data_IF_880514984407
#
_entry.id   IF_880514984407
#
_cell.length_a   1.000
_cell.length_b   1.000
_cell.length_c   1.000
_cell.angle_alpha   90.00
_cell.angle_beta   90.00
_cell.angle_gamma   90.00
#
_symmetry.space_group_name_H-M   'P 1'
#
loop_
_entity.id
_entity.type
_entity.pdbx_description
1 polymer ?
#
# COMPACT_ATOMS: atom_id res chain seq x y z
N UNK A 1 10.34 -5.79 -25.57
CA UNK A 1 8.78 -5.42 -25.09
C UNK A 1 9.26 -6.39 -23.53
N UNK A 2 9.46 -5.25 -22.39
CA UNK A 2 9.53 -6.46 -21.01
C UNK A 2 7.91 -6.66 -20.61
N UNK A 3 8.10 -8.10 -20.40
CA UNK A 3 6.94 -8.42 -19.54
C UNK A 3 6.19 -7.59 -18.44
N UNK A 4 5.07 -7.18 -18.23
CA UNK A 4 4.95 -6.25 -16.61
C UNK A 4 5.25 -7.38 -15.46
N UNK A 5 5.76 -6.63 -14.59
CA UNK A 5 6.49 -7.07 -13.30
C UNK A 5 5.04 -7.75 -12.81
N UNK A 6 5.33 -8.58 -11.88
CA UNK A 6 4.57 -9.32 -11.09
C UNK A 6 4.74 -9.05 -9.84
N UNK A 7 4.20 -8.78 -8.53
CA UNK A 7 4.75 -8.03 -7.19
C UNK A 7 4.03 -9.31 -6.15
N UNK A 8 3.97 -9.45 -5.25
CA UNK A 8 3.27 -10.13 -3.72
C UNK A 8 3.17 -8.70 -2.60
N UNK A 9 2.21 -8.98 -2.25
CA UNK A 9 1.88 -7.97 -1.30
C UNK A 9 1.74 -8.78 0.09
N UNK A 10 2.60 -8.05 0.97
CA UNK A 10 2.70 -8.77 2.47
C UNK A 10 2.42 -7.73 3.38
N UNK A 11 1.97 -8.13 4.04
CA UNK A 11 1.41 -6.74 5.09
C UNK A 11 2.16 -7.09 6.62
N UNK A 12 2.80 -6.49 7.31
CA UNK A 12 3.98 -6.39 8.42
C UNK A 12 2.57 -6.16 9.64
N UNK A 13 2.72 -6.46 10.59
CA UNK A 13 1.78 -6.99 12.00
C UNK A 13 0.73 -5.38 12.34
N UNK A 14 1.62 -4.25 11.95
CA UNK A 14 0.88 -3.43 12.52
C UNK A 14 -0.23 -2.44 11.28
N UNK A 15 0.35 -2.79 10.04
CA UNK A 15 -0.87 -3.04 8.97
C UNK A 15 -1.53 -4.05 8.98
N UNK A 16 -1.38 -5.37 9.65
CA UNK A 16 -2.52 -5.84 9.80
C UNK A 16 -3.84 -5.30 10.73
N UNK A 17 -3.00 -4.81 11.52
CA UNK A 17 -4.22 -4.50 12.66
C UNK A 17 -4.63 -2.93 11.93
N UNK A 18 -4.21 -2.43 11.18
CA UNK A 18 -4.98 -0.92 10.59
C UNK A 18 -5.79 -1.27 10.22
N UNK A 19 -5.49 -2.44 8.75
CA UNK A 19 -6.29 -2.88 7.89
C UNK A 19 -7.84 -3.46 8.90
N UNK A 20 -7.43 -4.05 9.46
CA UNK A 20 -8.86 -4.78 10.82
C UNK A 20 -9.52 -3.67 11.51
N UNK A 21 -8.85 -2.64 11.67
CA UNK A 21 -9.61 -1.62 12.23
C UNK A 21 -10.67 -0.42 11.32
N UNK A 22 -10.72 -0.91 9.98
CA UNK A 22 -11.40 -0.12 9.53
C UNK A 22 -12.54 -0.47 9.26
N UNK A 23 -13.53 0.17 8.18
CA UNK A 23 -14.56 -0.19 8.41
C UNK A 23 -14.86 -1.35 7.07
N UNK A 24 -15.52 -1.86 6.92
CA UNK A 24 -15.53 -2.76 6.35
C UNK A 24 -15.48 -2.17 4.59
N UNK A 25 -16.38 -1.36 4.55
CA UNK A 25 -16.16 -0.89 2.79
C UNK A 25 -14.88 -0.32 2.49
N UNK A 26 -13.95 0.40 3.59
CA UNK A 26 -12.69 0.79 3.23
C UNK A 26 -11.91 -0.36 3.19
N UNK A 27 -11.75 -1.20 4.23
CA UNK A 27 -10.86 -2.79 3.64
C UNK A 27 -11.57 -3.10 2.42
N UNK A 28 -12.18 -3.24 1.75
CA UNK A 28 -13.04 -4.05 0.66
C UNK A 28 -12.16 -3.04 -0.63
N UNK A 29 -12.01 -1.60 -0.56
CA UNK A 29 -11.36 -0.40 -0.98
C UNK A 29 -9.98 -0.95 -1.11
N UNK A 30 -9.40 -0.92 -0.24
CA UNK A 30 -7.98 -1.00 0.15
C UNK A 30 -7.63 -2.35 -0.78
N UNK A 31 -8.19 -3.57 -0.10
CA UNK A 31 -7.77 -4.98 -0.46
C UNK A 31 -8.03 -5.07 -2.52
N UNK A 32 -8.82 -4.13 -2.87
CA UNK A 32 -8.95 -3.91 -4.38
C UNK A 32 -7.37 -3.53 -4.59
N UNK A 33 -7.13 -2.56 -4.35
CA UNK A 33 -6.10 -1.59 -4.29
C UNK A 33 -4.81 -2.50 -3.97
N UNK A 34 -4.75 -3.11 -3.30
CA UNK A 34 -3.23 -3.96 -3.12
C UNK A 34 -3.20 -5.16 -3.88
N UNK A 35 -4.06 -5.35 -4.18
CA UNK A 35 -4.75 -6.49 -5.35
C UNK A 35 -3.93 -5.85 -6.92
N UNK A 36 -4.40 -5.02 -7.21
CA UNK A 36 -4.48 -4.01 -8.23
C UNK A 36 -2.76 -3.63 -7.94
N UNK A 37 -1.74 -3.19 -7.43
CA UNK A 37 -0.54 -3.07 -6.78
C UNK A 37 0.89 -4.54 -7.44
N UNK A 38 -0.07 -5.89 -7.20
CA UNK A 38 0.48 -6.86 -7.65
C UNK A 38 0.56 -6.83 -9.15
N UNK A 39 0.11 -6.12 -10.10
CA UNK A 39 0.17 -6.42 -11.15
C UNK A 39 0.60 -4.67 -11.80
N UNK A 40 2.04 -4.79 -12.00
CA UNK A 40 3.16 -4.02 -12.49
C UNK A 40 2.82 -2.97 -11.54
N UNK A 41 2.65 -2.27 -10.30
CA UNK A 41 2.28 -1.29 -9.61
C UNK A 41 1.11 -0.27 -9.72
N UNK A 42 0.55 -0.67 -10.64
CA UNK A 42 -1.10 -0.41 -11.51
C UNK A 42 -1.37 0.65 -9.52
N UNK A 43 -2.11 1.59 -9.80
CA UNK A 43 -2.96 2.27 -9.03
C UNK A 43 -2.05 3.67 -8.77
N UNK A 44 -2.57 4.51 -7.81
CA UNK A 44 -2.42 5.92 -7.43
C UNK A 44 -0.97 5.33 -6.86
N UNK A 45 0.27 4.98 -6.55
CA UNK A 45 1.55 5.07 -5.88
C UNK A 45 2.13 5.98 -6.70
N UNK A 46 3.12 6.48 -5.39
CA UNK A 46 4.01 7.48 -5.63
C UNK A 46 5.31 7.39 -4.42
N UNK A 47 6.91 7.53 -4.87
CA UNK A 47 7.65 7.33 -4.02
C UNK A 47 7.69 8.86 -3.09
N UNK A 48 7.77 8.86 -2.13
CA UNK A 48 8.22 9.80 -1.11
C UNK A 48 9.58 10.16 -0.89
N UNK A 49 9.57 11.59 -1.27
CA UNK A 49 11.12 11.91 -0.86
C UNK A 49 11.48 11.89 0.75
N UNK A 50 12.35 11.70 0.86
CA UNK A 50 13.08 11.22 2.55
C UNK A 50 12.45 11.08 3.24
N UNK A 51 11.41 10.13 2.92
CA UNK A 51 10.58 9.25 3.99
C UNK A 51 10.52 8.09 3.90
N UNK A 52 10.53 7.32 4.88
CA UNK A 52 10.40 5.67 5.24
C UNK A 52 9.35 5.56 6.22
N UNK A 53 8.30 4.36 5.29
CA UNK A 53 9.10 3.82 4.25
C UNK A 53 8.93 5.00 2.83
N UNK A 54 9.64 4.43 2.10
CA UNK A 54 9.57 4.83 0.75
C UNK A 54 8.64 5.59 -0.42
N UNK A 55 7.47 4.14 0.07
CA UNK A 55 6.36 4.18 -1.23
C UNK A 55 5.02 4.70 -0.30
N UNK A 56 3.88 5.33 -1.17
CA UNK A 56 2.73 4.91 -1.18
C UNK A 56 1.52 4.89 -2.07
N UNK A 57 0.93 4.35 -1.56
CA UNK A 57 -0.04 3.90 -2.71
C UNK A 57 -1.53 4.43 -1.64
N UNK A 58 -2.37 5.45 -2.69
CA UNK A 58 -3.48 6.07 -2.32
C UNK A 58 -4.71 5.28 -2.32
N UNK A 59 -5.86 5.20 -1.74
CA UNK A 59 -6.80 4.33 -1.93
C UNK A 59 -7.95 5.05 -1.28
N UNK A 60 -8.50 5.92 -1.86
CA UNK A 60 -9.55 6.93 -0.88
C UNK A 60 -8.89 7.73 0.27
N UNK A 61 -9.57 7.96 1.30
CA UNK A 61 -9.06 8.49 2.16
C UNK A 61 -7.53 8.05 3.06
N UNK A 62 -7.14 6.66 2.52
CA UNK A 62 -6.24 6.34 2.97
C UNK A 62 -5.12 5.73 2.52
N UNK A 63 -3.73 5.48 3.30
CA UNK A 63 -2.70 5.73 2.76
C UNK A 63 -1.67 4.10 2.76
N UNK A 64 -1.73 3.38 1.77
CA UNK A 64 -0.97 2.17 2.29
C UNK A 64 0.51 2.67 2.20
N UNK A 65 1.41 2.86 2.97
CA UNK A 65 3.09 2.77 3.41
C UNK A 65 3.65 1.74 3.08
N UNK A 66 4.77 1.40 1.78
CA UNK A 66 5.35 0.21 1.97
C UNK A 66 6.46 0.00 1.08
N UNK A 67 7.49 -0.53 1.30
CA UNK A 67 8.99 -0.83 0.41
C UNK A 67 8.62 -2.24 -0.88
N UNK A 68 9.49 -1.50 -1.51
CA UNK A 68 9.44 -2.65 -2.70
C UNK A 68 10.76 -3.46 -2.11
N UNK A 69 11.02 -4.75 -1.95
CA UNK A 69 11.95 -6.03 -2.02
C UNK A 69 11.99 -6.60 -2.94
N UNK A 70 13.10 -7.04 -4.31
CA UNK A 70 12.78 -7.42 -5.56
C UNK A 70 11.30 -7.63 -5.91
N UNK A 71 10.11 -8.89 -5.66
CA UNK A 71 8.73 -8.64 -6.01
C UNK A 71 7.83 -8.76 -5.01
N UNK A 72 8.46 -8.27 -3.96
CA UNK A 72 7.32 -8.12 -2.69
C UNK A 72 7.52 -6.24 -2.16
N UNK A 73 6.06 -5.97 -2.74
CA UNK A 73 5.23 -5.05 -1.68
C UNK A 73 5.53 -5.34 -0.31
N UNK A 74 6.03 -4.51 0.43
CA UNK A 74 5.79 -4.75 1.71
C UNK A 74 4.93 -3.76 2.88
N UNK A 75 3.93 -3.77 2.92
CA UNK A 75 3.37 -2.73 3.94
C UNK A 75 3.56 -2.31 4.58
N UNK A 76 3.49 -1.44 5.37
CA UNK A 76 4.27 -1.19 6.89
C UNK A 76 3.07 -0.87 7.63
N UNK A 77 2.13 0.42 7.11
CA UNK A 77 1.08 0.80 7.82
C UNK A 77 -0.40 1.03 6.98
N UNK A 78 -0.62 1.07 7.09
CA UNK A 78 -2.65 1.63 6.62
C UNK A 78 -2.94 2.94 7.48
N UNK A 79 -3.01 3.98 6.75
CA UNK A 79 -3.08 4.88 7.78
C UNK A 79 -4.17 6.40 6.95
N UNK A 80 -4.99 6.66 7.98
CA UNK A 80 -5.61 8.10 7.16
C UNK A 80 -4.97 8.98 6.92
N UNK A 81 -5.71 9.74 5.50
CA UNK A 81 -4.41 10.41 4.66
C UNK A 81 -3.80 12.18 5.83
N UNK A 82 -4.30 11.80 6.88
CA UNK A 82 -4.50 13.18 7.75
C UNK A 82 -3.39 12.65 8.85
N UNK A 83 -2.80 11.47 9.19
CA UNK A 83 -1.96 10.96 10.11
C UNK A 83 -0.58 10.61 8.82
N UNK A 84 -0.62 10.56 7.70
CA UNK A 84 0.30 10.22 7.14
C UNK A 84 1.78 11.81 6.86
N UNK A 85 1.18 12.50 7.22
CA UNK A 85 2.18 13.85 6.88
C UNK A 85 2.21 14.74 7.88
N UNK A 86 1.70 13.67 9.44
CA UNK A 86 2.01 14.74 10.72
C UNK A 86 3.80 14.74 10.86
#
# INVERSE_FOLDING_TARGET
MKPPQKYQVELKPKAVKDFKSLPKSEQEKISIRLQTMENNLEGDVRKLTNHTPEYRMRAGNYRALFEIEGNKIIVYRILHRKEVYR
#
